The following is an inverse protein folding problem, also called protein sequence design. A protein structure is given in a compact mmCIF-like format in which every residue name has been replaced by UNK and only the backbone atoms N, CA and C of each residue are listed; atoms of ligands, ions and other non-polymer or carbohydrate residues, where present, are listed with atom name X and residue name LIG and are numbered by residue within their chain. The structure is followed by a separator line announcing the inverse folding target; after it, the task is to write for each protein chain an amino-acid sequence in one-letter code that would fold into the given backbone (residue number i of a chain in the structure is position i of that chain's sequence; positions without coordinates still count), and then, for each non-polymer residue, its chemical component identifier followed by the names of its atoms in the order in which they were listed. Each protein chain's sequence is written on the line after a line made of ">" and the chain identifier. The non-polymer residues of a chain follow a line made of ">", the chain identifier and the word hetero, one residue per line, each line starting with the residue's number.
data_IF_173079620931
#
_entry.id   IF_173079620931
#
_cell.length_a   1.000
_cell.length_b   1.000
_cell.length_c   1.000
_cell.angle_alpha   90.00
_cell.angle_beta   90.00
_cell.angle_gamma   90.00
#
_symmetry.space_group_name_H-M   'P 1'
#
loop_
_entity.id
_entity.type
_entity.pdbx_description
1 polymer ?
#
# COMPACT_ATOMS: atom_id res chain seq x y z
N UNK A 1 -15.75 14.83 -16.58
CA UNK A 1 -15.61 13.39 -16.72
C UNK A 1 -14.21 12.85 -17.43
N UNK A 2 -12.92 13.03 -16.50
CA UNK A 2 -11.90 13.03 -16.47
C UNK A 2 -10.98 12.05 -15.52
N UNK A 3 -11.56 11.96 -14.32
CA UNK A 3 -10.88 11.13 -13.36
C UNK A 3 -10.14 9.48 -14.00
N UNK A 4 -11.54 8.74 -14.33
CA UNK A 4 -11.17 7.31 -15.08
C UNK A 4 -9.99 7.00 -15.50
N UNK A 5 -9.43 7.83 -16.74
CA UNK A 5 -8.55 7.66 -17.10
C UNK A 5 -7.41 7.76 -16.67
N UNK A 6 -6.69 8.60 -15.40
CA UNK A 6 -5.59 8.32 -15.01
C UNK A 6 -5.82 7.17 -14.15
N UNK A 7 -6.62 6.24 -13.65
CA UNK A 7 -6.35 5.39 -12.91
C UNK A 7 -6.55 4.01 -14.00
N UNK A 8 -7.21 4.42 -15.43
CA UNK A 8 -7.09 3.06 -15.77
C UNK A 8 -5.38 2.98 -16.48
N UNK A 9 -5.01 4.48 -16.15
CA UNK A 9 -3.18 4.03 -16.87
C UNK A 9 -2.50 3.72 -15.65
N UNK A 10 -2.66 4.20 -14.33
CA UNK A 10 -2.33 3.41 -13.14
C UNK A 10 -2.19 2.02 -13.26
N UNK A 11 -3.83 1.67 -13.38
CA UNK A 11 -3.92 0.09 -13.29
C UNK A 11 -3.03 -0.65 -14.47
N UNK A 12 -2.98 -0.21 -15.55
CA UNK A 12 -2.19 -0.70 -16.88
C UNK A 12 -0.70 -0.68 -16.69
N UNK A 13 -0.25 0.31 -15.75
CA UNK A 13 1.04 0.73 -15.46
C UNK A 13 1.86 -0.07 -14.50
N UNK A 14 1.30 -0.68 -13.73
CA UNK A 14 0.99 -1.60 -12.51
C UNK A 14 0.93 -3.15 -12.87
N UNK A 15 0.71 -3.38 -13.99
CA UNK A 15 0.53 -4.60 -14.77
C UNK A 15 -1.46 -5.09 -14.06
N UNK A 16 -1.97 -5.56 -14.77
CA UNK A 16 -3.86 -6.03 -14.51
C UNK A 16 -3.60 -6.35 -12.96
N UNK A 17 -4.27 -5.78 -11.98
CA UNK A 17 -4.32 -6.41 -11.14
C UNK A 17 -5.40 -7.47 -10.37
N UNK A 18 -6.10 -8.41 -11.16
CA UNK A 18 -7.48 -8.60 -10.45
C UNK A 18 -7.31 -10.03 -10.15
N UNK A 19 -5.94 -10.80 -10.19
CA UNK A 19 -5.45 -11.81 -9.47
C UNK A 19 -4.62 -11.24 -8.25
N UNK A 20 -4.09 -9.68 -8.00
CA UNK A 20 -3.46 -9.31 -6.91
C UNK A 20 -4.54 -8.67 -5.82
N UNK A 21 -5.54 -8.06 -6.56
CA UNK A 21 -6.48 -7.34 -5.52
C UNK A 21 -6.75 -8.26 -4.12
N UNK A 22 -6.77 -9.47 -4.24
CA UNK A 22 -7.16 -10.43 -2.70
C UNK A 22 -5.82 -10.14 -1.84
N UNK A 23 -4.73 -10.16 -2.58
CA UNK A 23 -3.54 -10.10 -2.20
C UNK A 23 -2.91 -8.85 -0.93
N UNK A 24 -3.37 -7.84 -2.39
CA UNK A 24 -3.11 -6.14 -1.66
C UNK A 24 -4.39 -6.29 -0.54
N UNK A 25 -5.15 -6.59 -0.11
CA UNK A 25 -6.44 -6.00 0.74
C UNK A 25 -5.66 -7.56 1.56
N UNK A 26 -5.56 -8.50 1.51
CA UNK A 26 -4.99 -9.10 2.60
C UNK A 26 -3.36 -8.38 3.18
N UNK A 27 -2.92 -8.08 2.81
CA UNK A 27 -1.34 -7.87 3.21
C UNK A 27 -1.58 -6.75 3.71
N UNK A 28 -2.59 -5.48 3.62
CA UNK A 28 -2.94 -3.80 4.14
C UNK A 28 -3.87 -4.40 5.18
N UNK A 29 -4.26 -5.90 5.44
CA UNK A 29 -5.75 -5.75 6.19
C UNK A 29 -4.99 -5.48 7.21
N UNK A 30 -4.20 -5.27 8.12
CA UNK A 30 -3.75 -4.98 9.40
C UNK A 30 -4.08 -3.67 9.75
N UNK A 31 -3.37 -2.58 8.44
CA UNK A 31 -3.44 -1.43 8.48
C UNK A 31 -4.49 -0.88 8.50
N UNK A 32 -5.68 -1.55 7.45
CA UNK A 32 -7.24 -1.30 7.18
C UNK A 32 -7.84 -1.43 8.51
N UNK A 33 -7.53 -2.66 9.10
CA UNK A 33 -8.20 -2.66 10.29
C UNK A 33 -7.74 -1.93 11.63
N UNK A 34 -6.18 -1.47 11.52
CA UNK A 34 -5.95 -0.23 12.77
C UNK A 34 -6.65 0.88 12.24
N UNK A 35 -6.95 1.75 11.36
CA UNK A 35 -6.81 2.50 10.83
C UNK A 35 -9.06 2.78 11.30
N UNK A 36 -9.50 1.61 10.58
CA UNK A 36 -10.83 1.37 11.09
C UNK A 36 -11.20 1.54 12.42
N UNK A 37 -10.53 1.22 13.22
CA UNK A 37 -10.39 1.11 14.98
C UNK A 37 -10.35 3.24 15.00
N UNK A 38 -9.45 3.62 14.32
CA UNK A 38 -8.46 4.72 15.35
C UNK A 38 -9.98 5.40 14.37
N UNK A 39 -10.35 5.53 13.25
CA UNK A 39 -11.83 6.31 12.45
C UNK A 39 -13.12 6.24 13.58
N UNK A 40 -13.45 5.26 13.94
CA UNK A 40 -14.38 4.62 14.97
C UNK A 40 -13.99 5.63 16.19
N UNK A 41 -13.00 5.50 16.96
CA UNK A 41 -12.94 6.43 18.17
C UNK A 41 -12.68 7.84 17.45
N UNK A 42 -11.94 8.45 16.87
CA UNK A 42 -11.52 9.75 16.70
C UNK A 42 -12.31 10.69 15.54
N UNK A 43 -13.40 9.83 14.79
CA UNK A 43 -14.51 10.16 13.80
C UNK A 43 -13.62 10.98 12.90
N UNK A 44 -11.55 10.96 12.62
CA UNK A 44 -10.92 11.33 11.94
C UNK A 44 -10.22 10.52 11.49
N UNK A 45 -9.43 11.00 10.44
CA UNK A 45 -8.22 10.49 9.63
C UNK A 45 -7.85 11.16 8.94
N UNK A 46 -5.76 11.20 9.07
CA UNK A 46 -4.99 12.21 8.59
C UNK A 46 -4.72 11.58 6.89
N UNK A 47 -4.12 11.91 6.30
CA UNK A 47 -2.89 11.60 4.91
C UNK A 47 -2.13 10.85 5.96
N UNK A 48 -2.23 11.71 7.03
CA UNK A 48 -0.43 11.03 7.59
C UNK A 48 -0.74 10.08 8.28
N UNK A 49 -2.20 9.66 9.08
CA UNK A 49 -2.27 8.34 9.72
C UNK A 49 -2.17 7.34 8.91
N UNK A 50 -2.95 7.88 7.90
CA UNK A 50 -3.16 6.40 6.37
C UNK A 50 -1.39 5.94 6.10
N UNK A 51 -0.69 7.28 5.92
CA UNK A 51 0.91 6.80 5.38
C UNK A 51 1.57 6.68 6.60
N UNK A 52 1.51 6.79 7.62
CA UNK A 52 1.90 6.18 9.29
C UNK A 52 1.66 4.50 8.97
N UNK A 53 -0.12 3.93 8.28
CA UNK A 53 -0.45 3.13 8.97
C UNK A 53 0.58 1.86 7.48
N UNK A 54 0.76 2.98 6.72
CA UNK A 54 0.85 1.98 5.22
C UNK A 54 2.54 1.98 5.19
N UNK A 55 3.08 2.07 6.47
CA UNK A 55 4.72 2.15 6.59
C UNK A 55 5.67 3.33 5.46
N UNK A 56 4.50 4.62 5.29
CA UNK A 56 5.14 5.36 4.00
C UNK A 56 6.18 6.24 4.76
N UNK A 57 7.23 6.36 3.51
CA UNK A 57 8.13 7.45 4.51
C UNK A 57 7.55 8.86 4.87
N UNK A 58 7.59 9.54 5.56
CA UNK A 58 6.63 11.11 6.16
C UNK A 58 7.42 12.03 5.33
N UNK A 59 8.54 11.68 4.97
CA UNK A 59 10.01 13.05 4.32
C UNK A 59 10.39 12.38 2.91
N UNK A 60 9.56 11.33 2.39
CA UNK A 60 10.19 11.14 0.98
C UNK A 60 9.99 11.68 -0.07
N UNK A 61 11.10 11.57 -0.63
CA UNK A 61 10.65 12.53 -2.31
C UNK A 61 10.09 11.59 -2.99
N UNK A 62 9.07 12.23 -3.70
CA UNK A 62 8.02 12.03 -4.76
C UNK A 62 8.36 10.23 -5.38
N UNK A 63 9.81 10.52 -5.71
CA UNK A 63 10.19 8.93 -6.67
C UNK A 63 10.02 8.05 -5.19
N UNK A 64 10.81 8.10 -4.64
CA UNK A 64 10.52 7.54 -3.02
C UNK A 64 9.46 6.56 -2.28
N UNK A 65 8.70 7.73 -2.38
CA UNK A 65 6.90 7.89 -2.42
C UNK A 65 6.43 6.59 -3.46
N UNK A 66 6.45 6.86 -4.74
CA UNK A 66 5.81 6.23 -5.56
C UNK A 66 6.70 5.21 -5.87
N UNK A 67 7.57 4.65 -5.71
CA UNK A 67 7.82 3.31 -5.38
C UNK A 67 8.05 2.54 -4.04
N UNK A 68 7.96 2.91 -2.99
CA UNK A 68 6.90 2.31 -2.18
C UNK A 68 5.48 1.85 -2.34
N UNK A 69 4.87 2.67 -3.09
CA UNK A 69 3.24 2.67 -2.97
C UNK A 69 3.36 1.56 -4.41
N UNK A 70 4.04 1.56 -5.04
CA UNK A 70 4.77 0.81 -6.46
C UNK A 70 4.37 -0.77 -5.38
N UNK A 71 5.34 -1.21 -4.51
CA UNK A 71 5.77 -2.54 -3.69
C UNK A 71 4.07 -2.66 -3.01
N UNK A 72 3.10 -2.02 -2.47
CA UNK A 72 2.20 -2.02 -1.72
C UNK A 72 1.16 -2.42 -3.16
N UNK A 73 1.11 -1.94 -3.84
CA UNK A 73 0.13 -2.65 -4.86
C UNK A 73 0.28 -3.61 -5.46
N UNK A 74 1.74 -4.04 -5.90
CA UNK A 74 2.48 -5.11 -5.81
C UNK A 74 2.01 -6.34 -5.20
N UNK A 75 1.60 -5.84 -3.67
CA UNK A 75 1.20 -7.35 -2.82
C UNK A 75 2.70 -7.60 -2.04
N UNK A 76 3.55 -6.71 -2.73
CA UNK A 76 4.85 -7.16 -1.52
C UNK A 76 4.85 -6.06 0.09
N UNK A 77 4.40 -5.41 0.15
CA UNK A 77 3.90 -5.16 1.26
C UNK A 77 2.24 -4.63 1.67
N UNK A 78 2.16 -4.25 2.41
CA UNK A 78 3.15 -4.11 4.31
C UNK A 78 2.63 -5.60 4.94
N UNK A 79 3.78 -6.07 4.33
CA UNK A 79 4.08 -7.77 4.83
C UNK A 79 4.80 -7.98 5.00
N UNK A 80 5.92 -8.44 5.83
CA UNK A 80 7.59 -8.95 5.49
C UNK A 80 7.50 -10.18 4.70
N UNK A 81 8.38 -9.80 3.65
CA UNK A 81 9.03 -11.22 2.48
C UNK A 81 10.44 -10.69 3.35
N UNK A 82 10.73 -11.62 4.53
CA UNK A 82 12.31 -11.77 4.70
C UNK A 82 13.01 -12.40 3.70
N UNK A 83 13.69 -12.03 2.91
CA UNK A 83 14.24 -12.55 1.67
C UNK A 83 15.44 -13.64 2.15
N UNK A 84 15.60 -15.06 3.14
CA UNK A 84 16.89 -15.77 3.36
C UNK A 84 17.65 -15.92 2.57
N UNK A 85 18.67 -15.44 2.27
CA UNK A 85 20.03 -15.98 0.82
C UNK A 85 19.85 -17.20 1.28
N UNK A 86 20.45 -17.94 -0.03
CA UNK A 86 19.97 -19.57 -0.18
C UNK A 86 21.35 -19.77 0.58
N UNK A 87 21.09 -20.31 1.81
CA UNK A 87 22.28 -21.44 2.57
C UNK A 87 22.47 -21.22 3.79
N UNK A 88 21.37 -19.90 4.70
CA UNK A 88 21.46 -20.18 6.54
C UNK A 88 20.36 -20.76 6.37
N UNK A 89 20.83 -22.38 7.22
CA UNK A 89 19.61 -22.68 8.31
C UNK A 89 19.93 -22.33 9.55
#
# INVERSE_FOLDING_TARGET
>A
MAHHHHDATALRAAGDPSGQVPRLVANCWPSITGLARELYASRRISQTDIDKALFLPADADEPTRNHALSLIRSGSVPGSFTVHPVGTR
#
